data_IF_128267800908
#
_entry.id   IF_128267800908
#
_cell.length_a   1.000
_cell.length_b   1.000
_cell.length_c   1.000
_cell.angle_alpha   90.00
_cell.angle_beta   90.00
_cell.angle_gamma   90.00
#
_symmetry.space_group_name_H-M   'P 1'
#
loop_
_entity.id
_entity.type
_entity.pdbx_description
1 polymer ?
#
# COMPACT_ATOMS: atom_id res chain seq x y z
N UNK A 1 3.60 -8.33 -20.41
CA UNK A 1 3.63 -9.13 -19.28
C UNK A 1 3.06 -10.67 -19.12
N UNK A 2 3.69 -11.49 -17.69
CA UNK A 2 2.79 -12.38 -17.67
C UNK A 2 2.54 -11.57 -15.92
N UNK A 3 0.76 -11.76 -16.04
CA UNK A 3 0.47 -11.38 -14.92
C UNK A 3 -1.24 -10.67 -14.38
N UNK A 4 -1.53 -10.38 -14.04
CA UNK A 4 -3.04 -9.71 -14.01
C UNK A 4 -3.13 -8.64 -14.54
N UNK A 5 -4.50 -8.56 -15.71
CA UNK A 5 -4.65 -7.52 -16.82
C UNK A 5 -4.98 -6.25 -16.03
N UNK A 6 -5.20 -6.01 -14.94
CA UNK A 6 -5.65 -5.09 -13.93
C UNK A 6 -5.29 -5.36 -12.56
N UNK A 7 -5.00 -3.75 -12.08
CA UNK A 7 -4.35 -3.77 -10.83
C UNK A 7 -5.41 -2.81 -9.95
N UNK A 8 -6.22 -2.95 -8.81
CA UNK A 8 -6.87 -2.71 -8.40
C UNK A 8 -5.80 -1.70 -7.03
N UNK A 9 -5.10 -1.01 -6.90
CA UNK A 9 -5.00 -0.62 -5.51
C UNK A 9 -5.74 -0.31 -4.14
N UNK A 10 -5.49 -1.00 -3.08
CA UNK A 10 -6.15 -0.61 -1.87
C UNK A 10 -5.59 -0.23 -1.09
N UNK A 11 -5.92 1.00 -0.33
CA UNK A 11 -4.79 1.65 1.14
C UNK A 11 -5.21 1.12 2.48
N UNK A 12 -5.00 0.19 3.15
CA UNK A 12 -5.54 -0.10 4.54
C UNK A 12 -4.95 1.26 5.64
N UNK A 13 -5.76 1.32 6.30
CA UNK A 13 -5.69 1.82 7.34
C UNK A 13 -6.25 1.54 8.89
N UNK A 14 -5.25 1.59 10.04
CA UNK A 14 -5.51 1.15 10.99
C UNK A 14 -5.47 1.87 12.06
N UNK A 15 -6.92 2.18 13.21
CA UNK A 15 -6.33 3.16 13.92
C UNK A 15 -7.36 2.03 15.56
N UNK A 16 -6.34 2.27 16.60
CA UNK A 16 -4.59 2.57 16.71
C UNK A 16 -4.15 1.47 15.74
N UNK A 17 -2.80 1.47 16.13
CA UNK A 17 -1.78 0.73 15.41
C UNK A 17 -2.44 -0.78 16.17
N UNK A 18 -2.05 -1.72 15.43
CA UNK A 18 -1.97 -3.23 15.59
C UNK A 18 -0.25 -3.35 16.16
N UNK A 19 -0.21 -4.71 16.85
CA UNK A 19 1.07 -4.94 16.94
C UNK A 19 2.07 -5.14 15.88
N UNK A 20 3.16 -4.41 16.02
CA UNK A 20 3.80 -4.16 14.77
C UNK A 20 4.83 -5.22 15.18
N UNK A 21 5.67 -5.37 14.12
CA UNK A 21 7.05 -6.14 14.21
C UNK A 21 7.85 -5.99 15.12
N UNK A 22 8.48 -6.59 16.20
CA UNK A 22 9.17 -6.37 17.33
C UNK A 22 8.26 -6.07 18.48
N UNK A 23 7.00 -5.76 18.20
CA UNK A 23 6.49 -5.89 20.28
C UNK A 23 5.74 -6.79 20.54
N UNK A 24 5.85 -6.85 21.35
CA UNK A 24 5.33 -7.92 22.63
C UNK A 24 3.99 -8.51 22.57
N UNK A 25 3.74 -9.17 22.12
CA UNK A 25 1.87 -10.27 21.85
C UNK A 25 1.39 -9.70 22.56
N UNK A 26 1.64 -9.68 23.69
CA UNK A 26 0.69 -9.06 25.41
C UNK A 26 0.06 -7.60 25.68
N UNK A 27 1.31 -6.72 24.42
CA UNK A 27 1.11 -5.51 24.64
C UNK A 27 -0.37 -5.40 23.30
N UNK A 28 -1.78 -5.91 23.82
CA UNK A 28 -2.60 -5.24 23.12
C UNK A 28 -3.55 -3.85 23.27
N UNK A 29 -3.66 -3.50 22.13
CA UNK A 29 -4.05 -2.17 21.68
C UNK A 29 -5.67 -1.81 22.99
N UNK A 30 -5.34 -0.99 23.59
CA UNK A 30 -6.19 -0.02 24.83
C UNK A 30 -7.56 -0.34 24.24
N UNK A 31 -7.87 0.24 23.03
CA UNK A 31 -8.86 -0.15 22.00
C UNK A 31 -9.32 -0.96 20.99
N UNK A 32 -10.78 -1.47 20.56
CA UNK A 32 -10.72 -2.29 19.42
C UNK A 32 -10.25 -1.53 17.93
N UNK A 33 -9.44 -2.23 17.29
CA UNK A 33 -8.80 -1.60 16.09
C UNK A 33 -10.19 -1.37 15.04
N UNK A 34 -10.05 -0.03 13.97
CA UNK A 34 -10.45 -0.13 13.08
C UNK A 34 -10.05 0.31 12.01
N UNK A 35 -10.19 -0.46 11.02
CA UNK A 35 -9.84 -0.53 9.67
C UNK A 35 -10.86 0.39 8.28
N UNK A 36 -10.19 0.76 7.76
CA UNK A 36 -10.53 1.73 6.93
C UNK A 36 -9.69 1.27 5.46
N UNK A 37 -10.57 0.53 4.32
CA UNK A 37 -10.19 0.39 3.02
C UNK A 37 -10.75 1.17 1.97
N UNK A 38 -9.46 1.77 1.45
CA UNK A 38 -9.57 3.11 0.45
C UNK A 38 -9.75 2.28 -1.11
N UNK A 39 -10.19 2.34 -2.09
CA UNK A 39 -10.03 1.54 -3.50
C UNK A 39 -9.48 2.80 -4.08
N UNK A 40 -8.23 3.07 -4.56
CA UNK A 40 -7.79 3.28 -5.76
C UNK A 40 -8.29 3.36 -7.33
N UNK A 41 -7.60 4.30 -7.79
CA UNK A 41 -7.67 4.23 -9.54
C UNK A 41 -7.22 2.53 -9.97
N UNK A 42 -7.41 1.72 -11.04
CA UNK A 42 -6.97 0.97 -11.59
C UNK A 42 -6.07 1.12 -12.71
N UNK A 43 -5.41 0.28 -12.66
CA UNK A 43 -3.39 0.55 -12.78
C UNK A 43 -3.26 -0.04 -14.11
N UNK A 44 -3.55 -0.53 -15.63
CA UNK A 44 -3.07 -1.24 -16.56
C UNK A 44 -1.51 -1.42 -16.38
N UNK A 45 -1.15 -3.07 -15.54
CA UNK A 45 0.05 -3.54 -15.72
C UNK A 45 0.46 -3.81 -17.02
N UNK A 46 -0.34 -3.49 -18.64
CA UNK A 46 0.47 -3.35 -19.80
C UNK A 46 1.34 -1.98 -20.25
N UNK A 47 0.71 -0.63 -19.60
CA UNK A 47 1.10 0.20 -19.87
C UNK A 47 2.86 0.43 -19.58
N UNK A 48 3.38 -0.56 -18.83
CA UNK A 48 4.50 -0.60 -18.84
C UNK A 48 5.68 -1.75 -19.56
N UNK A 49 4.20 -2.46 -20.14
CA UNK A 49 5.02 -3.75 -20.70
C UNK A 49 6.21 -3.02 -22.16
N UNK A 50 5.34 -1.75 -22.54
CA UNK A 50 5.96 -1.05 -23.71
C UNK A 50 7.45 -0.55 -23.01
N UNK A 51 7.84 0.00 -21.80
CA UNK A 51 8.92 0.75 -21.13
C UNK A 51 10.14 -0.21 -21.39
N UNK A 52 10.30 -1.38 -21.99
CA UNK A 52 11.52 -2.23 -21.74
C UNK A 52 11.05 -4.05 -22.12
N UNK A 53 12.40 -4.43 -21.72
CA UNK A 53 12.11 -6.15 -21.75
C UNK A 53 11.44 -6.17 -20.29
N UNK A 54 11.22 -7.83 -20.53
CA UNK A 54 10.25 -8.02 -18.92
C UNK A 54 10.39 -7.84 -17.62
N UNK A 55 12.03 -8.04 -17.06
CA UNK A 55 12.37 -7.57 -16.02
C UNK A 55 13.03 -6.20 -15.70
N UNK A 56 13.11 -5.59 -17.06
CA UNK A 56 12.51 -3.83 -16.86
C UNK A 56 11.01 -2.88 -16.37
N UNK A 57 10.38 -3.67 -17.18
CA UNK A 57 8.58 -3.55 -16.95
C UNK A 57 8.44 -3.81 -15.91
N UNK A 58 8.90 -4.81 -15.21
CA UNK A 58 8.61 -5.26 -13.55
C UNK A 58 8.76 -4.19 -12.47
N UNK A 59 10.40 -4.05 -12.84
CA UNK A 59 11.14 -3.12 -11.79
C UNK A 59 10.03 -1.51 -12.01
N UNK A 60 9.70 -1.32 -12.86
CA UNK A 60 9.33 0.33 -13.44
C UNK A 60 7.66 0.10 -12.82
N UNK A 61 7.05 -0.94 -13.30
CA UNK A 61 6.05 -0.97 -12.33
C UNK A 61 5.69 -1.00 -11.14
N UNK A 62 6.80 -1.28 -10.54
CA UNK A 62 7.15 -1.81 -9.11
C UNK A 62 7.34 -0.43 -7.98
N UNK A 63 8.59 0.03 -9.17
CA UNK A 63 8.74 1.24 -8.61
C UNK A 63 7.22 2.68 -8.85
N UNK A 64 6.66 2.27 -10.11
CA UNK A 64 5.30 2.97 -9.78
C UNK A 64 4.25 3.32 -8.35
N UNK A 65 4.06 1.50 -8.67
CA UNK A 65 3.29 1.70 -7.18
C UNK A 65 3.89 1.60 -5.54
N UNK A 66 5.58 1.52 -5.65
CA UNK A 66 5.92 1.96 -4.33
C UNK A 66 5.38 3.65 -4.44
N UNK A 67 5.86 4.13 -5.19
CA UNK A 67 5.66 5.95 -5.20
C UNK A 67 4.17 6.22 -5.26
N UNK A 68 3.06 5.50 -5.49
CA UNK A 68 1.85 5.24 -5.41
C UNK A 68 1.56 5.58 -3.87
N UNK A 69 1.78 4.25 -3.51
CA UNK A 69 1.77 3.25 -1.76
C UNK A 69 2.41 4.58 -0.65
N UNK A 70 3.92 5.22 -1.50
CA UNK A 70 4.10 6.42 -0.48
C UNK A 70 3.11 7.47 -0.13
N UNK A 71 2.80 7.90 -1.68
CA UNK A 71 1.80 9.33 -1.44
C UNK A 71 0.83 9.37 -0.52
N UNK A 72 -0.37 8.03 -0.94
CA UNK A 72 -1.50 7.60 0.25
C UNK A 72 -1.22 7.29 1.50
N UNK A 73 0.32 6.62 1.67
CA UNK A 73 0.43 6.82 2.90
C UNK A 73 0.80 8.07 4.17
N UNK A 74 1.45 8.96 3.07
CA UNK A 74 1.81 10.62 3.55
C UNK A 74 1.08 11.47 4.02
N UNK A 75 -0.10 11.38 3.26
CA UNK A 75 -1.75 12.11 3.51
C UNK A 75 -2.04 11.36 4.78
N UNK A 76 -2.15 9.69 5.18
CA UNK A 76 -2.49 9.42 6.66
C UNK A 76 -1.61 9.67 7.61
N UNK A 77 -0.24 10.30 7.47
CA UNK A 77 0.35 10.08 8.65
C UNK A 77 -0.05 11.61 9.20
N UNK A 78 -0.28 12.47 8.45
CA UNK A 78 -0.93 13.85 9.39
C UNK A 78 -2.42 13.64 10.11
N UNK A 79 -2.92 12.81 10.01
CA UNK A 79 -3.99 12.55 10.32
C UNK A 79 -4.14 11.55 12.10
N UNK A 80 -2.39 11.02 12.33
CA UNK A 80 -2.52 10.51 13.71
C UNK A 80 -2.36 11.69 15.14
N UNK A 81 -3.52 11.73 15.86
CA UNK A 81 -2.66 12.98 16.56
C UNK A 81 -1.44 12.10 17.36
N UNK A 82 -0.78 12.74 17.77
CA UNK A 82 0.11 12.54 18.69
C UNK A 82 -0.36 11.65 20.33
N UNK A 83 -0.14 10.90 20.48
CA UNK A 83 -0.10 9.97 21.55
C UNK A 83 0.21 11.14 23.03
#
# INVERSE_FOLDING_TARGET
MRGASMITPVTIKVHPTTLTKAEPWYRIPQRRVHFSLCVGADIDPNAFSALGPPPVASRKLNDYLHDYFTKELASDERSAPGH
#
